data_IF_380487911597
#
_entry.id   IF_380487911597
#
_cell.length_a   1.000
_cell.length_b   1.000
_cell.length_c   1.000
_cell.angle_alpha   90.00
_cell.angle_beta   90.00
_cell.angle_gamma   90.00
#
_symmetry.space_group_name_H-M   'P 1'
#
loop_
_entity.id
_entity.type
_entity.pdbx_description
1 polymer ?
#
# COMPACT_ATOMS: atom_id res chain seq x y z
N UNK A 1 -22.84 34.92 21.98
CA UNK A 1 -21.73 35.07 23.04
C UNK A 1 -20.15 34.22 23.05
N UNK A 2 -19.28 35.35 22.88
CA UNK A 2 -18.01 34.48 23.13
C UNK A 2 -17.68 33.41 23.86
N UNK A 3 -17.15 32.49 23.11
CA UNK A 3 -16.52 31.78 24.64
C UNK A 3 -14.91 31.91 25.24
N UNK A 4 -14.68 31.54 26.44
CA UNK A 4 -13.37 31.29 27.06
C UNK A 4 -12.57 30.88 26.52
N UNK A 5 -10.85 31.31 26.26
CA UNK A 5 -10.05 30.62 25.93
C UNK A 5 -9.22 30.54 27.30
N UNK A 6 -9.49 29.10 27.69
CA UNK A 6 -9.16 28.74 28.88
C UNK A 6 -8.14 27.66 28.46
N UNK A 7 -6.84 27.78 27.91
CA UNK A 7 -5.91 26.65 28.26
C UNK A 7 -5.36 26.20 29.76
N UNK A 8 -6.49 25.13 30.18
CA UNK A 8 -6.12 24.74 31.57
C UNK A 8 -5.71 23.54 31.69
N UNK A 9 -4.70 22.56 31.64
CA UNK A 9 -5.06 21.00 31.41
C UNK A 9 -5.94 20.70 32.84
N UNK A 10 -6.51 19.54 32.62
CA UNK A 10 -6.85 18.43 34.56
C UNK A 10 -5.79 18.25 34.71
N UNK A 11 -5.62 18.15 36.05
CA UNK A 11 -4.45 17.34 36.60
C UNK A 11 -4.77 16.04 36.44
N UNK A 12 -5.63 15.28 36.63
CA UNK A 12 -6.18 14.09 35.71
C UNK A 12 -6.98 14.09 34.89
N UNK A 13 -6.79 13.35 33.71
CA UNK A 13 -7.63 13.01 32.38
C UNK A 13 -7.94 11.76 32.08
N UNK A 14 -9.37 11.17 32.67
CA UNK A 14 -9.54 9.47 31.89
C UNK A 14 -10.20 10.03 30.23
N UNK A 15 -9.20 9.88 29.60
CA UNK A 15 -9.24 9.68 27.79
C UNK A 15 -10.09 8.78 27.71
N UNK A 16 -10.86 8.39 27.07
CA UNK A 16 -11.76 6.87 26.39
C UNK A 16 -11.02 7.34 24.97
N UNK A 17 -9.97 6.46 24.22
CA UNK A 17 -9.50 6.63 23.14
C UNK A 17 -10.83 6.18 21.88
N UNK A 18 -11.51 5.44 21.87
CA UNK A 18 -12.89 5.10 21.95
C UNK A 18 -13.82 5.90 21.17
N UNK A 19 -14.19 6.69 22.36
CA UNK A 19 -14.76 8.35 21.85
C UNK A 19 -14.31 8.98 21.45
N UNK A 20 -13.20 9.38 21.27
CA UNK A 20 -12.44 10.52 20.06
C UNK A 20 -12.59 10.13 19.23
N UNK A 21 -12.79 8.86 18.36
CA UNK A 21 -13.13 8.15 17.35
C UNK A 21 -14.16 8.62 16.15
N UNK A 22 -14.46 9.05 15.38
CA UNK A 22 -16.20 9.19 15.01
C UNK A 22 -16.70 7.28 14.72
N UNK A 23 -17.64 7.51 15.75
CA UNK A 23 -18.71 5.85 14.45
C UNK A 23 -18.75 5.44 13.79
N UNK A 24 -18.74 6.22 12.50
CA UNK A 24 -18.50 6.15 11.00
C UNK A 24 -16.88 6.03 10.28
N UNK A 25 -15.83 5.93 11.27
CA UNK A 25 -14.52 5.72 10.70
C UNK A 25 -14.60 4.53 10.08
N UNK A 26 -14.07 3.95 9.05
CA UNK A 26 -13.80 2.89 8.17
C UNK A 26 -12.47 2.10 9.13
N UNK A 27 -11.85 2.62 9.92
CA UNK A 27 -10.86 1.85 10.60
C UNK A 27 -11.40 0.80 12.36
N UNK A 28 -12.61 1.51 12.34
CA UNK A 28 -13.52 0.17 13.10
C UNK A 28 -14.20 -0.61 12.77
N UNK A 29 -14.40 -0.62 11.33
CA UNK A 29 -14.74 -2.16 11.01
C UNK A 29 -13.79 -2.63 10.38
N UNK A 30 -12.66 -2.21 10.16
CA UNK A 30 -11.44 -3.04 9.67
C UNK A 30 -10.91 -3.62 11.36
N UNK A 31 -10.70 -2.73 12.58
CA UNK A 31 -10.08 -3.17 13.43
C UNK A 31 -10.94 -4.17 14.74
N UNK A 32 -12.21 -3.73 14.07
CA UNK A 32 -13.45 -5.20 14.56
C UNK A 32 -12.80 -6.75 14.17
N UNK A 33 -12.61 -6.59 12.66
CA UNK A 33 -12.33 -8.05 11.82
C UNK A 33 -10.54 -8.48 12.04
N UNK A 34 -10.06 -7.99 12.34
CA UNK A 34 -8.55 -7.49 12.35
C UNK A 34 -8.60 -8.47 13.50
N UNK A 35 -9.31 -7.99 14.83
CA UNK A 35 -9.03 -8.74 16.10
C UNK A 35 -9.52 -9.51 16.18
N UNK A 36 -11.24 -9.62 15.63
CA UNK A 36 -11.46 -11.22 15.81
C UNK A 36 -10.52 -12.43 14.98
N UNK A 37 -9.95 -11.95 13.63
CA UNK A 37 -8.97 -12.84 13.48
C UNK A 37 -7.50 -13.17 13.90
N UNK A 38 -6.89 -11.76 14.64
CA UNK A 38 -6.32 -12.43 15.58
C UNK A 38 -6.22 -13.13 16.41
N UNK A 39 -7.47 -12.97 17.66
CA UNK A 39 -7.99 -13.95 18.19
C UNK A 39 -8.16 -15.60 18.10
N UNK A 40 -8.25 -15.40 16.72
CA UNK A 40 -8.15 -17.08 16.51
C UNK A 40 -6.85 -17.78 16.11
N UNK A 41 -5.77 -17.02 16.07
CA UNK A 41 -4.24 -17.37 16.19
C UNK A 41 -3.87 -17.56 17.39
N UNK A 42 -4.42 -17.05 18.75
CA UNK A 42 -3.48 -16.99 19.89
C UNK A 42 -2.74 -17.67 20.25
N UNK A 43 -2.87 -19.28 20.17
CA UNK A 43 -2.86 -20.00 20.26
C UNK A 43 -1.16 -20.42 19.35
N UNK A 44 -1.35 -19.68 18.47
CA UNK A 44 0.00 -19.78 17.34
C UNK A 44 0.81 -18.84 17.84
N UNK A 45 0.50 -17.68 17.96
CA UNK A 45 1.23 -16.84 18.80
C UNK A 45 2.12 -17.33 19.91
N UNK A 46 1.32 -18.28 20.72
CA UNK A 46 1.50 -18.43 22.30
C UNK A 46 2.67 -19.46 21.91
N UNK A 47 3.36 -19.91 20.68
CA UNK A 47 3.97 -21.03 20.59
C UNK A 47 5.67 -20.05 19.94
N UNK A 48 4.96 -19.01 19.76
CA UNK A 48 6.43 -18.20 18.69
C UNK A 48 7.19 -17.09 20.19
N UNK A 49 6.59 -17.02 21.36
CA UNK A 49 7.05 -16.01 22.19
C UNK A 49 6.80 -17.15 23.35
N UNK A 50 8.08 -16.78 23.86
CA UNK A 50 8.43 -17.38 25.20
C UNK A 50 7.38 -17.04 26.42
N UNK A 51 7.15 -17.68 27.29
CA UNK A 51 6.23 -17.71 28.23
C UNK A 51 7.13 -16.72 29.23
N UNK A 52 8.52 -16.60 29.63
CA UNK A 52 9.56 -15.99 30.59
C UNK A 52 10.16 -15.03 29.65
N UNK A 53 10.80 -13.72 30.32
CA UNK A 53 11.99 -12.71 30.05
C UNK A 53 11.06 -11.64 29.91
N UNK A 54 12.09 -10.74 29.04
CA UNK A 54 11.52 -9.24 28.91
C UNK A 54 9.97 -8.72 28.04
N UNK A 55 9.21 -8.32 28.05
CA UNK A 55 8.28 -8.55 27.34
C UNK A 55 8.51 -7.87 26.28
N UNK A 56 8.39 -8.35 25.37
CA UNK A 56 8.61 -8.20 23.42
C UNK A 56 6.78 -7.42 23.26
N UNK A 57 6.79 -6.46 22.16
CA UNK A 57 5.96 -5.99 21.43
C UNK A 57 4.88 -7.43 20.92
N UNK A 58 3.73 -6.75 21.30
CA UNK A 58 2.74 -8.26 21.24
C UNK A 58 2.50 -7.98 19.78
N UNK A 59 1.91 -9.72 19.37
CA UNK A 59 1.76 -9.94 18.14
C UNK A 59 0.96 -8.94 17.10
N UNK A 60 -0.57 -8.90 17.95
CA UNK A 60 -1.78 -8.35 17.71
C UNK A 60 -1.20 -6.90 17.26
N UNK A 61 -0.34 -6.07 18.55
CA UNK A 61 0.06 -4.66 17.80
C UNK A 61 0.87 -4.41 16.92
N UNK A 62 2.12 -5.31 16.63
CA UNK A 62 2.81 -5.61 15.24
C UNK A 62 1.81 -5.78 14.00
N UNK A 63 1.16 -6.85 14.24
CA UNK A 63 -0.07 -6.70 13.03
C UNK A 63 -0.89 -5.48 12.38
N UNK A 64 -1.12 -5.31 13.71
CA UNK A 64 -2.50 -3.64 14.09
C UNK A 64 -1.18 -2.69 13.10
N UNK A 65 0.32 -2.43 13.33
CA UNK A 65 0.86 -1.61 13.36
C UNK A 65 1.40 -1.75 11.67
N UNK A 66 1.72 -2.80 11.39
CA UNK A 66 1.96 -3.25 10.08
C UNK A 66 0.57 -3.24 9.18
N UNK A 67 -0.63 -3.48 9.11
CA UNK A 67 -1.75 -3.38 8.33
C UNK A 67 -2.23 -1.33 8.26
N UNK A 68 -1.92 -0.90 9.61
CA UNK A 68 -2.10 0.68 9.82
C UNK A 68 -0.90 1.08 8.44
N UNK A 69 0.34 0.81 8.68
CA UNK A 69 1.06 1.47 7.74
C UNK A 69 0.51 1.23 6.17
N UNK A 70 0.06 -0.26 5.95
CA UNK A 70 -0.54 0.16 4.70
C UNK A 70 -1.65 0.80 4.11
N UNK A 71 -2.71 0.75 4.99
CA UNK A 71 -3.95 1.36 5.04
C UNK A 71 -3.72 2.89 4.87
N UNK A 72 -2.53 3.85 5.74
CA UNK A 72 -2.28 4.72 5.46
C UNK A 72 -0.97 5.12 4.79
N UNK A 73 -0.87 4.16 3.78
CA UNK A 73 0.36 4.41 3.29
C UNK A 73 1.22 5.22 3.82
N UNK A 74 1.94 4.71 5.02
CA UNK A 74 2.81 5.49 5.65
C UNK A 74 4.45 5.05 5.01
N UNK A 75 4.98 5.80 4.72
CA UNK A 75 6.35 5.36 3.84
C UNK A 75 7.67 4.86 4.47
N UNK A 76 7.61 5.05 6.23
CA UNK A 76 8.56 4.40 6.72
C UNK A 76 7.74 4.06 8.55
N UNK A 77 8.66 3.15 8.96
CA UNK A 77 8.27 2.83 10.46
C UNK A 77 8.80 3.59 11.44
N UNK A 78 9.90 4.47 11.16
CA UNK A 78 9.91 5.84 11.54
C UNK A 78 8.71 6.76 11.47
N UNK A 79 8.52 7.17 10.61
CA UNK A 79 7.00 8.16 10.43
C UNK A 79 5.87 7.00 10.97
N UNK A 80 6.07 5.90 11.01
CA UNK A 80 4.85 5.26 12.10
C UNK A 80 4.79 5.29 13.59
N UNK A 81 6.05 5.06 13.85
CA UNK A 81 6.25 5.91 15.36
C UNK A 81 6.13 6.79 15.96
N UNK A 82 6.65 7.94 14.51
CA UNK A 82 5.84 9.12 15.07
C UNK A 82 4.80 9.85 14.96
N UNK A 83 4.12 9.39 14.08
CA UNK A 83 2.80 9.52 14.14
C UNK A 83 1.74 8.32 15.26
N UNK A 84 2.30 7.33 16.08
CA UNK A 84 1.61 6.93 16.87
C UNK A 84 1.91 7.95 17.87
N UNK A 85 3.23 8.83 18.22
CA UNK A 85 3.32 9.31 19.39
C UNK A 85 2.42 10.61 19.59
N UNK A 86 1.73 11.09 18.41
CA UNK A 86 0.53 11.99 18.54
C UNK A 86 -0.78 11.99 17.93
N UNK A 87 -0.80 10.41 17.28
CA UNK A 87 -1.90 10.20 16.48
C UNK A 87 -3.14 9.28 17.63
N UNK A 88 -3.78 10.24 18.56
CA UNK A 88 -4.92 9.02 18.66
C UNK A 88 -5.96 7.64 18.12
N UNK A 89 -6.06 8.15 17.01
CA UNK A 89 -6.51 7.32 15.88
C UNK A 89 -5.63 5.87 15.90
N UNK A 90 -4.09 6.25 15.53
CA UNK A 90 -3.23 5.17 15.35
C UNK A 90 -3.12 4.76 16.84
N UNK A 91 -3.26 5.16 17.68
CA UNK A 91 -2.47 4.41 19.35
C UNK A 91 -3.93 3.53 19.00
N UNK A 92 -5.08 4.19 19.04
CA UNK A 92 -6.27 3.26 19.29
C UNK A 92 -6.70 2.19 18.12
N UNK A 93 -5.84 2.07 17.05
CA UNK A 93 -6.35 1.32 16.11
C UNK A 93 -5.08 0.02 16.58
N UNK A 94 -4.02 0.58 16.56
CA UNK A 94 -3.21 -0.18 17.34
C UNK A 94 -3.31 -1.29 18.63
N UNK A 95 -4.34 -0.61 19.32
CA UNK A 95 -4.21 -1.41 20.89
C UNK A 95 -3.28 -0.70 22.07
N UNK A 96 -2.77 0.47 21.61
CA UNK A 96 -1.60 1.24 22.45
C UNK A 96 -2.66 2.55 23.18
N UNK A 97 -2.47 2.59 24.78
CA UNK A 97 -2.68 3.15 25.53
C UNK A 97 -2.44 4.51 25.07
N UNK A 98 -2.85 5.75 26.04
CA UNK A 98 -2.45 7.11 25.38
C UNK A 98 -1.38 7.39 26.50
N UNK A 99 -0.95 7.37 27.26
CA UNK A 99 0.72 7.02 27.90
C UNK A 99 1.46 6.09 27.57
N UNK A 100 0.86 4.92 27.57
CA UNK A 100 1.43 3.37 26.86
C UNK A 100 3.01 4.50 26.04
N UNK A 101 4.34 4.18 26.41
CA UNK A 101 5.47 4.54 25.44
C UNK A 101 5.29 3.75 23.74
N UNK A 102 5.39 4.53 22.87
CA UNK A 102 5.74 4.22 21.41
C UNK A 102 6.81 3.21 21.50
N UNK A 103 7.09 2.58 20.78
CA UNK A 103 8.30 1.60 20.57
C UNK A 103 9.44 2.64 19.43
N UNK A 104 10.45 1.85 19.85
CA UNK A 104 12.20 2.29 19.08
C UNK A 104 11.44 1.76 17.56
N UNK A 105 11.82 2.06 16.80
CA UNK A 105 11.43 1.89 15.40
C UNK A 105 12.97 0.74 15.54
N UNK A 106 13.62 0.33 14.90
CA UNK A 106 14.21 -0.34 15.15
C UNK A 106 14.05 -2.01 15.80
N UNK A 107 13.66 -1.68 17.24
CA UNK A 107 12.92 -3.21 17.74
C UNK A 107 11.46 -3.32 17.21
N UNK A 108 10.51 -2.62 16.31
CA UNK A 108 10.05 -2.95 15.43
C UNK A 108 9.81 -3.69 14.56
N UNK A 109 11.08 -3.06 13.73
CA UNK A 109 11.44 -3.77 12.22
C UNK A 109 11.82 -5.19 12.84
N UNK A 110 12.59 -5.50 13.57
CA UNK A 110 13.10 -6.62 14.53
C UNK A 110 12.00 -7.92 14.56
N UNK A 111 11.09 -7.06 15.55
CA UNK A 111 10.11 -7.73 15.90
C UNK A 111 8.80 -8.50 14.73
N UNK A 112 8.35 -6.90 14.03
CA UNK A 112 7.88 -7.24 12.22
C UNK A 112 8.72 -8.64 11.59
N UNK A 113 9.57 -8.95 11.15
CA UNK A 113 10.50 -9.39 10.27
C UNK A 113 10.55 -10.87 10.85
N UNK A 114 11.07 -10.92 12.60
CA UNK A 114 11.02 -12.14 13.30
C UNK A 114 9.24 -13.12 13.05
N UNK A 115 8.16 -12.21 12.96
CA UNK A 115 6.85 -12.31 12.96
C UNK A 115 6.07 -13.01 11.81
N UNK A 116 5.97 -11.59 10.78
CA UNK A 116 5.70 -11.77 9.32
C UNK A 116 6.66 -12.76 8.97
N UNK A 117 6.55 -13.81 8.72
CA UNK A 117 6.82 -15.09 8.06
C UNK A 117 5.69 -15.62 7.10
N UNK A 118 6.05 -16.16 6.51
CA UNK A 118 5.29 -17.24 5.19
C UNK A 118 3.71 -17.63 5.70
N UNK A 119 4.01 -18.39 6.62
CA UNK A 119 3.03 -19.52 7.32
C UNK A 119 2.44 -18.38 8.12
N UNK A 120 2.52 -17.50 8.89
CA UNK A 120 1.85 -16.61 9.98
C UNK A 120 1.37 -15.45 9.00
N UNK A 121 1.79 -15.08 7.99
CA UNK A 121 1.05 -14.12 7.31
C UNK A 121 -0.02 -14.48 6.02
N UNK A 122 -0.05 -16.16 5.57
CA UNK A 122 -0.97 -16.83 5.82
C UNK A 122 -2.03 -17.39 6.31
N UNK A 123 -1.70 -17.72 7.55
CA UNK A 123 -2.89 -18.02 8.41
C UNK A 123 -3.51 -16.25 8.84
N UNK A 124 -2.94 -15.35 9.39
CA UNK A 124 -3.64 -14.03 9.23
C UNK A 124 -4.43 -13.81 7.77
N UNK A 125 -3.78 -14.18 6.82
CA UNK A 125 -4.77 -13.50 5.61
C UNK A 125 -6.11 -14.81 5.27
N UNK A 126 -5.56 -16.04 5.46
CA UNK A 126 -6.82 -16.63 5.47
C UNK A 126 -8.05 -16.36 6.74
N UNK A 127 -7.40 -15.78 8.09
CA UNK A 127 -8.83 -15.85 9.26
C UNK A 127 -9.18 -14.70 8.97
N UNK A 128 -8.71 -13.88 8.05
CA UNK A 128 -9.45 -12.24 8.12
C UNK A 128 -10.33 -12.93 6.36
N UNK A 129 -10.22 -13.48 5.29
CA UNK A 129 -11.12 -13.63 4.15
C UNK A 129 -11.86 -14.47 4.56
N UNK A 130 -11.62 -15.33 5.64
CA UNK A 130 -12.55 -16.33 6.24
C UNK A 130 -13.74 -15.44 7.32
N UNK A 131 -13.64 -14.52 7.36
CA UNK A 131 -14.30 -13.50 8.40
C UNK A 131 -15.57 -13.58 7.86
N UNK A 132 -16.66 -13.44 8.24
CA UNK A 132 -17.89 -13.26 7.65
C UNK A 132 -18.63 -12.19 7.45
N UNK A 133 -18.02 -10.81 7.84
CA UNK A 133 -17.98 -9.61 7.24
C UNK A 133 -17.21 -9.45 6.14
N UNK A 134 -16.05 -10.16 5.92
CA UNK A 134 -15.47 -10.25 4.10
C UNK A 134 -15.45 -11.26 3.31
N UNK A 135 -16.08 -12.50 3.93
CA UNK A 135 -17.11 -13.47 3.40
C UNK A 135 -17.50 -12.67 2.06
N UNK A 136 -18.68 -11.68 2.49
CA UNK A 136 -19.52 -11.88 1.92
C UNK A 136 -19.27 -10.18 0.65
N UNK A 137 -17.62 -9.64 0.81
CA UNK A 137 -17.30 -8.93 -0.39
C UNK A 137 -16.49 -9.90 -1.04
N UNK A 138 -16.00 -11.00 -0.97
CA UNK A 138 -15.77 -11.87 -1.90
C UNK A 138 -16.22 -12.43 -3.20
N UNK A 139 -15.79 -12.66 -4.25
CA UNK A 139 -16.64 -13.42 -5.19
C UNK A 139 -15.42 -14.89 -5.26
N UNK A 140 -15.99 -15.88 -5.54
CA UNK A 140 -15.69 -16.48 -6.49
C UNK A 140 -15.48 -16.28 -8.08
N UNK A 141 -16.02 -15.59 -8.94
CA UNK A 141 -15.50 -15.03 -9.90
C UNK A 141 -13.91 -14.85 -10.49
N UNK A 142 -13.82 -15.68 -11.35
CA UNK A 142 -12.21 -15.29 -11.55
C UNK A 142 -11.66 -14.06 -12.20
N UNK A 143 -11.12 -13.76 -10.86
CA UNK A 143 -10.71 -12.69 -11.45
C UNK A 143 -8.69 -12.62 -11.83
N UNK A 144 -8.46 -11.93 -12.89
CA UNK A 144 -7.09 -12.41 -13.43
C UNK A 144 -6.88 -10.54 -12.99
N UNK A 145 -5.62 -10.54 -11.54
CA UNK A 145 -4.56 -10.13 -11.48
C UNK A 145 -3.72 -10.05 -12.53
N UNK A 146 -3.19 -8.49 -12.67
CA UNK A 146 -1.99 -8.53 -13.63
C UNK A 146 -0.92 -8.59 -12.61
N UNK A 147 0.01 -9.47 -12.71
CA UNK A 147 0.86 -10.04 -12.03
C UNK A 147 2.12 -9.24 -12.38
N UNK A 148 2.05 -8.72 -13.42
CA UNK A 148 3.07 -7.96 -13.25
C UNK A 148 3.64 -6.47 -12.49
N UNK A 149 2.06 -5.95 -12.20
CA UNK A 149 1.90 -5.18 -11.39
C UNK A 149 2.30 -5.84 -9.68
N UNK A 150 1.68 -6.34 -9.79
CA UNK A 150 2.63 -7.72 -8.24
C UNK A 150 3.81 -7.91 -8.06
N UNK A 151 4.52 -8.27 -9.22
CA UNK A 151 6.06 -8.18 -9.42
C UNK A 151 6.78 -6.95 -9.52
N UNK A 152 6.13 -5.98 -10.12
CA UNK A 152 6.63 -4.74 -10.19
C UNK A 152 6.75 -3.96 -8.56
N UNK A 153 6.19 -4.25 -7.69
CA UNK A 153 5.82 -3.85 -6.37
C UNK A 153 6.35 -4.64 -5.72
N UNK A 154 6.63 -6.03 -5.42
CA UNK A 154 7.53 -7.21 -4.84
C UNK A 154 8.75 -6.85 -5.00
N UNK A 155 9.60 -6.35 -6.20
CA UNK A 155 10.68 -6.29 -6.45
C UNK A 155 11.75 -4.36 -6.44
N UNK A 156 13.05 -4.54 -5.41
CA UNK A 156 13.06 -3.47 -5.61
C UNK A 156 14.06 -3.49 -6.52
N UNK A 157 14.06 -3.61 -7.48
CA UNK A 157 14.75 -4.04 -9.21
C UNK A 157 13.76 -3.14 -10.08
N UNK A 158 12.88 -2.70 -9.91
CA UNK A 158 11.48 -1.70 -10.42
C UNK A 158 11.66 -0.41 -10.24
N UNK A 159 12.47 0.69 -9.33
CA UNK A 159 13.27 1.79 -9.24
C UNK A 159 14.04 2.13 -10.68
N UNK A 160 13.82 2.59 -11.69
CA UNK A 160 14.94 3.01 -12.85
C UNK A 160 14.72 5.15 -12.56
N UNK A 161 16.37 5.21 -12.63
CA UNK A 161 16.53 6.63 -12.24
C UNK A 161 15.77 7.49 -13.73
N UNK A 162 15.37 8.74 -13.20
CA UNK A 162 14.54 9.36 -14.41
C UNK A 162 16.06 9.92 -14.72
N UNK A 163 16.03 9.82 -15.91
CA UNK A 163 16.95 10.30 -16.76
C UNK A 163 17.22 11.71 -16.86
N UNK A 164 18.15 12.54 -16.20
CA UNK A 164 17.75 14.10 -16.70
C UNK A 164 18.73 14.38 -18.05
N UNK A 165 17.35 14.75 -18.62
CA UNK A 165 17.80 15.22 -20.46
C UNK A 165 19.01 16.66 -20.16
N UNK A 166 20.47 16.37 -20.49
CA UNK A 166 21.74 16.41 -21.00
C UNK A 166 21.16 17.21 -22.07
N UNK A 167 21.45 18.46 -22.80
CA UNK A 167 21.09 19.20 -24.33
C UNK A 167 22.25 18.75 -24.99
N UNK A 168 21.96 17.62 -26.31
CA UNK A 168 22.87 17.46 -27.02
C UNK A 168 24.27 18.52 -27.36
N UNK A 169 25.24 18.26 -27.42
CA UNK A 169 26.84 18.78 -28.34
C UNK A 169 27.04 18.33 -29.04
N UNK A 170 26.97 19.47 -30.46
CA UNK A 170 27.35 19.20 -31.71
C UNK A 170 28.34 18.25 -32.03
N UNK A 171 28.36 17.12 -33.08
CA UNK A 171 29.28 16.79 -34.06
C UNK A 171 30.29 17.37 -34.52
N UNK A 172 31.45 16.99 -35.17
CA UNK A 172 32.53 17.86 -36.01
C UNK A 172 33.38 16.97 -36.19
N UNK A 173 33.82 16.64 -37.42
CA UNK A 173 34.97 15.16 -37.97
C UNK A 173 36.01 15.31 -38.53
N UNK A 174 36.69 14.24 -38.63
CA UNK A 174 37.93 13.78 -39.57
C UNK A 174 38.77 12.59 -39.37
N UNK A 175 38.63 11.88 -39.44
CA UNK A 175 39.52 10.84 -40.73
C UNK A 175 40.78 9.97 -40.23
N UNK A 176 41.44 9.07 -41.10
CA UNK A 176 41.27 8.11 -40.33
C UNK A 176 43.06 6.92 -40.08
N UNK A 177 42.69 5.64 -40.98
CA UNK A 177 42.57 4.24 -40.38
C UNK A 177 44.17 3.69 -40.32
N UNK A 178 44.38 2.15 -40.05
CA UNK A 178 44.91 1.28 -39.80
C UNK A 178 44.48 0.08 -39.81
N UNK A 179 45.29 -1.21 -40.58
CA UNK A 179 44.74 -2.33 -40.48
C UNK A 179 45.19 -3.52 -39.61
N UNK A 180 44.15 -4.19 -39.72
CA UNK A 180 44.72 -5.86 -38.84
C UNK A 180 43.35 -6.84 -39.19
N UNK A 181 43.76 -8.17 -40.33
CA UNK A 181 43.12 -9.57 -40.81
C UNK A 181 42.33 -9.83 -39.83
N UNK A 182 41.51 -10.68 -39.85
CA UNK A 182 41.23 -12.25 -39.59
C UNK A 182 41.67 -13.12 -40.61
N UNK A 183 41.23 -14.53 -40.29
CA UNK A 183 40.54 -15.54 -40.25
C UNK A 183 40.33 -16.91 -39.06
N UNK A 184 38.65 -16.83 -38.73
CA UNK A 184 38.12 -18.21 -38.36
C UNK A 184 38.82 -19.58 -37.87
N UNK A 185 38.28 -20.24 -37.05
CA UNK A 185 37.82 -21.69 -37.06
C UNK A 185 37.39 -22.26 -35.44
N UNK A 186 36.05 -22.67 -36.28
CA UNK A 186 34.54 -23.24 -34.99
C UNK A 186 35.13 -24.74 -34.79
N UNK A 187 34.06 -25.64 -34.28
CA UNK A 187 32.82 -25.67 -34.08
C UNK A 187 32.72 -25.89 -32.24
N UNK A 188 32.57 -26.13 -31.79
CA UNK A 188 30.64 -26.82 -31.99
C UNK A 188 29.74 -26.95 -30.83
N UNK A 189 28.17 -27.22 -31.22
CA UNK A 189 26.90 -27.43 -30.96
C UNK A 189 26.48 -28.35 -29.61
N UNK A 190 25.88 -28.36 -28.82
CA UNK A 190 24.19 -28.49 -28.95
C UNK A 190 23.16 -28.06 -27.90
N UNK A 191 22.29 -26.92 -28.12
CA UNK A 191 21.19 -26.89 -28.16
C UNK A 191 19.83 -27.75 -26.98
N UNK A 192 19.05 -26.38 -26.60
CA UNK A 192 17.16 -27.31 -26.65
C UNK A 192 16.64 -25.42 -26.18
N UNK A 193 15.85 -25.14 -26.77
CA UNK A 193 14.98 -24.06 -26.49
C UNK A 193 13.37 -24.81 -26.35
N UNK A 194 12.62 -24.24 -25.83
CA UNK A 194 11.53 -24.35 -26.14
C UNK A 194 10.60 -22.60 -26.74
N UNK A 195 9.80 -23.69 -28.37
CA UNK A 195 9.93 -22.20 -29.10
C UNK A 195 8.79 -21.00 -28.95
N UNK A 196 8.83 -20.03 -29.42
CA UNK A 196 8.17 -19.46 -29.22
C UNK A 196 7.06 -18.42 -30.18
N UNK A 197 5.34 -18.76 -29.61
CA UNK A 197 4.60 -18.38 -30.48
C UNK A 197 4.44 -17.29 -31.32
N UNK A 198 3.84 -17.83 -32.41
CA UNK A 198 3.87 -16.32 -33.91
C UNK A 198 3.18 -15.52 -33.38
N UNK A 199 3.31 -13.89 -33.81
CA UNK A 199 2.50 -12.69 -33.72
C UNK A 199 2.13 -12.55 -35.06
N UNK A 200 0.94 -11.98 -35.62
CA UNK A 200 0.49 -11.95 -36.87
C UNK A 200 0.70 -10.44 -36.93
N UNK A 201 0.43 -9.88 -38.64
CA UNK A 201 0.80 -8.41 -38.55
C UNK A 201 0.28 -7.90 -38.68
N UNK A 202 0.83 -6.59 -38.31
CA UNK A 202 -0.29 -5.44 -38.76
C UNK A 202 -0.51 -4.93 -39.56
N UNK A 203 -1.73 -3.98 -39.31
CA UNK A 203 -2.91 -3.19 -40.67
C UNK A 203 -2.69 -1.64 -39.67
N UNK A 204 -1.97 -0.58 -39.99
CA UNK A 204 -1.45 0.74 -39.87
C UNK A 204 -2.80 1.18 -40.89
N UNK A 205 -3.40 2.45 -40.66
CA UNK A 205 -4.03 2.99 -41.23
C UNK A 205 -3.57 4.41 -40.24
N UNK A 206 -3.59 5.21 -40.84
CA UNK A 206 -2.95 6.44 -40.19
C UNK A 206 -3.81 7.76 -40.33
N UNK A 207 -4.73 8.35 -39.24
CA UNK A 207 -4.91 10.09 -40.15
C UNK A 207 -4.53 10.85 -38.75
N UNK A 208 -3.73 11.70 -38.38
CA UNK A 208 -3.27 13.31 -38.88
C UNK A 208 -4.70 14.07 -38.60
N UNK A 209 -4.85 14.92 -37.94
CA UNK A 209 -3.50 15.87 -37.46
C UNK A 209 -4.43 16.60 -36.49
N UNK A 210 -3.32 17.91 -35.75
CA UNK A 210 -3.54 18.68 -34.79
C UNK A 210 -4.62 18.98 -33.76
N UNK A 211 -4.54 18.87 -32.18
CA UNK A 211 -3.33 20.00 -31.78
C UNK A 211 -3.21 21.06 -31.40
N UNK A 212 -3.40 21.65 -29.72
CA UNK A 212 -3.50 23.13 -29.48
C UNK A 212 -3.52 22.81 -27.50
N UNK A 213 -2.52 23.85 -27.68
CA UNK A 213 -2.49 24.23 -25.87
C UNK A 213 -3.49 24.45 -25.32
N UNK A 214 -3.28 24.15 -23.50
CA UNK A 214 -3.68 25.30 -22.73
C UNK A 214 -3.48 23.94 -21.24
N UNK A 215 -3.03 25.02 -19.79
CA UNK A 215 -3.53 24.42 -18.90
C UNK A 215 -4.13 23.94 -18.04
N UNK A 216 -4.02 23.44 -17.01
CA UNK A 216 -4.75 22.61 -15.98
C UNK A 216 -6.35 24.05 -15.00
N UNK A 217 -7.50 23.45 -15.58
CA UNK A 217 -8.11 23.85 -14.17
C UNK A 217 -9.11 22.60 -13.95
N UNK A 218 -9.48 22.35 -12.19
CA UNK A 218 -10.86 21.74 -11.37
C UNK A 218 -11.77 21.07 -12.31
N UNK A 219 -11.77 20.43 -11.90
CA UNK A 219 -13.20 19.29 -11.88
C UNK A 219 -14.21 19.01 -10.75
N UNK A 220 -14.96 19.71 -10.51
CA UNK A 220 -16.27 19.54 -9.54
C UNK A 220 -16.67 18.46 -10.29
N UNK A 221 -17.32 17.41 -9.92
CA UNK A 221 -18.50 16.81 -10.28
C UNK A 221 -19.86 16.90 -8.80
N UNK A 222 -21.40 17.44 -9.34
CA UNK A 222 -22.43 17.22 -8.21
C UNK A 222 -23.14 16.36 -9.13
N UNK A 223 -23.83 15.40 -8.08
CA UNK A 223 -25.01 14.56 -8.98
C UNK A 223 -26.21 14.64 -8.27
N UNK A 224 -27.24 15.40 -8.67
CA UNK A 224 -28.37 15.65 -8.31
C UNK A 224 -29.21 15.74 -9.70
N UNK A 225 -29.80 14.17 -9.29
CA UNK A 225 -30.97 14.60 -10.63
C UNK A 225 -32.46 14.75 -10.14
N UNK A 226 -33.04 15.51 -10.98
CA UNK A 226 -34.35 16.08 -10.53
C UNK A 226 -35.36 16.03 -11.49
N UNK A 227 -36.69 15.18 -11.24
CA UNK A 227 -37.47 14.86 -11.93
C UNK A 227 -38.65 15.84 -11.84
N UNK A 228 -39.13 16.57 -13.27
CA UNK A 228 -40.12 17.52 -13.20
C UNK A 228 -41.19 16.60 -14.42
N UNK A 229 -42.53 16.71 -14.13
CA UNK A 229 -43.97 17.02 -14.50
C UNK A 229 -44.83 17.07 -14.01
N UNK A 230 -45.35 17.99 -13.77
CA UNK A 230 -46.14 19.03 -15.20
C UNK A 230 -47.74 18.46 -14.77
N UNK A 231 -48.26 19.67 -15.03
CA UNK A 231 -49.94 19.90 -15.30
C UNK A 231 -50.42 20.09 -13.75
N UNK A 232 -51.92 20.99 -13.83
CA UNK A 232 -52.29 22.67 -14.64
C UNK A 232 -53.87 22.57 -14.15
N UNK A 233 -54.11 23.91 -13.83
CA UNK A 233 -55.23 24.23 -14.01
C UNK A 233 -55.96 24.33 -12.79
N UNK A 234 -56.93 25.84 -13.34
CA UNK A 234 -57.80 26.58 -11.90
C UNK A 234 -58.82 25.44 -11.20
N UNK A 235 -59.25 25.92 -9.97
CA UNK A 235 -59.75 27.08 -10.16
C UNK A 235 -60.12 27.95 -8.66
#
# INVERSE_FOLDING_TARGET
MRGSDKATGSLFSYVNLEERIPARHPLRKIRSVVNDALRSLDADFDRLYAGEGRPSIAPERLIGASLLQILCSIRSERQLMEQMDYNLLFRWFVGLGIDDAVWVPTVFTKNRDRLLTTDISRKIMAAILAHREVVQLLSDDHFSVDGTLVKAWASMKSFQPKDNEVPDRDDGPGDPPDDGASPISSPDQSTTEPAPMTRPTRRSRNAEVFGHSLGPMAFVSSLRGERRSNATTLR
#
